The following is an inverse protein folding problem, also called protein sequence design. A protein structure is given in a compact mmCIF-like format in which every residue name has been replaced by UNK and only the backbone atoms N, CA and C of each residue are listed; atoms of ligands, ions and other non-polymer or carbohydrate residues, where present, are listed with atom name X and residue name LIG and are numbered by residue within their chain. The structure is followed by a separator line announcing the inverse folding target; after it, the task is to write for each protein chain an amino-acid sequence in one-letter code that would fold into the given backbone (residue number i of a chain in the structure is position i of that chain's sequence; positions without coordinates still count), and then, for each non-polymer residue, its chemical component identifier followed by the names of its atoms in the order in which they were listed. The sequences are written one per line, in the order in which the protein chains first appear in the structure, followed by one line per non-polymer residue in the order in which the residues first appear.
data_IF_989204126408
#
_entry.id   IF_989204126408
#
_cell.length_a   1.000
_cell.length_b   1.000
_cell.length_c   1.000
_cell.angle_alpha   90.00
_cell.angle_beta   90.00
_cell.angle_gamma   90.00
#
_symmetry.space_group_name_H-M   'P 1'
#
loop_
_entity.id
_entity.type
_entity.pdbx_description
1 polymer ?
2 non-polymer ?
3 water ?
#
# COMPACT_ATOMS: atom_id res chain seq x y z
N UNK A 20 20.75 -16.07 -12.91
CA UNK A 20 21.64 -16.80 -13.87
C UNK A 20 20.88 -17.33 -15.10
N UNK A 21 19.59 -16.97 -15.24
CA UNK A 21 18.70 -17.68 -16.15
C UNK A 21 17.73 -16.78 -16.94
N UNK A 22 17.15 -17.36 -17.98
CA UNK A 22 16.24 -16.67 -18.87
C UNK A 22 14.78 -16.88 -18.43
N UNK A 23 13.89 -16.00 -18.93
CA UNK A 23 12.44 -16.17 -18.87
C UNK A 23 11.85 -15.57 -20.13
N UNK A 24 10.84 -16.22 -20.68
CA UNK A 24 10.12 -15.71 -21.82
C UNK A 24 8.71 -15.27 -21.40
N UNK A 25 8.36 -14.03 -21.69
CA UNK A 25 7.00 -13.55 -21.39
C UNK A 25 6.47 -12.94 -22.67
N UNK A 26 5.46 -13.61 -23.24
CA UNK A 26 4.85 -13.16 -24.49
C UNK A 26 5.89 -12.98 -25.58
N UNK A 27 6.77 -13.98 -25.71
CA UNK A 27 7.78 -14.03 -26.76
C UNK A 27 9.04 -13.19 -26.53
N UNK A 28 9.07 -12.44 -25.43
CA UNK A 28 10.19 -11.59 -25.11
C UNK A 28 11.00 -12.20 -23.98
N UNK A 29 12.32 -12.17 -24.13
CA UNK A 29 13.26 -12.86 -23.26
C UNK A 29 13.84 -11.84 -22.27
N UNK A 30 13.87 -12.26 -21.01
CA UNK A 30 14.27 -11.43 -19.89
C UNK A 30 15.33 -12.20 -19.12
N UNK A 31 16.45 -11.54 -18.80
CA UNK A 31 17.48 -12.17 -17.98
C UNK A 31 17.25 -11.81 -16.53
N UNK A 32 17.40 -12.79 -15.65
CA UNK A 32 17.23 -12.57 -14.21
C UNK A 32 18.50 -11.97 -13.58
N UNK A 33 18.41 -10.74 -13.02
CA UNK A 33 19.52 -10.17 -12.25
C UNK A 33 19.49 -10.73 -10.84
N UNK A 34 18.39 -10.54 -10.14
CA UNK A 34 18.22 -11.11 -8.80
C UNK A 34 16.75 -11.32 -8.48
N UNK A 35 16.51 -12.08 -7.42
CA UNK A 35 15.22 -12.19 -6.81
C UNK A 35 15.05 -11.06 -5.78
N UNK A 36 13.94 -10.33 -5.88
CA UNK A 36 13.59 -9.30 -4.92
C UNK A 36 12.68 -9.86 -3.85
N UNK A 37 11.77 -10.75 -4.26
CA UNK A 37 10.61 -11.11 -3.44
C UNK A 37 10.34 -12.60 -3.32
N UNK A 38 9.83 -12.97 -2.15
CA UNK A 38 9.24 -14.28 -1.86
C UNK A 38 7.75 -14.05 -1.65
N UNK A 39 7.01 -15.11 -1.38
CA UNK A 39 5.54 -15.03 -1.25
C UNK A 39 4.86 -16.33 -1.57
N UNK A 40 3.53 -16.32 -1.55
CA UNK A 40 2.73 -17.52 -1.83
C UNK A 40 1.79 -17.32 -3.01
N UNK A 41 1.92 -18.14 -4.07
CA UNK A 41 3.09 -18.98 -4.34
C UNK A 41 3.97 -18.22 -5.35
N UNK A 42 4.36 -17.01 -4.97
CA UNK A 42 5.03 -16.10 -5.89
C UNK A 42 6.49 -15.70 -5.55
N UNK A 43 7.28 -15.57 -6.61
CA UNK A 43 8.60 -14.99 -6.59
C UNK A 43 8.60 -13.72 -7.44
N UNK A 44 9.31 -12.70 -6.99
CA UNK A 44 9.52 -11.49 -7.79
C UNK A 44 10.99 -11.37 -8.17
N UNK A 45 11.24 -11.09 -9.44
CA UNK A 45 12.59 -11.03 -9.97
C UNK A 45 12.87 -9.68 -10.59
N UNK A 46 14.07 -9.19 -10.35
CA UNK A 46 14.62 -8.07 -11.06
C UNK A 46 15.26 -8.65 -12.29
N UNK A 47 14.88 -8.13 -13.46
CA UNK A 47 15.28 -8.70 -14.74
C UNK A 47 15.61 -7.61 -15.72
N UNK A 48 16.31 -8.01 -16.79
CA UNK A 48 16.63 -7.11 -17.88
C UNK A 48 16.06 -7.66 -19.16
N UNK A 49 15.50 -6.78 -19.99
CA UNK A 49 15.12 -7.20 -21.33
C UNK A 49 16.35 -7.19 -22.29
N UNK A 50 16.12 -7.49 -23.56
CA UNK A 50 17.19 -7.56 -24.57
C UNK A 50 17.89 -6.21 -24.81
N UNK A 51 17.23 -5.09 -24.45
CA UNK A 51 17.80 -3.73 -24.56
C UNK A 51 18.43 -3.25 -23.23
N UNK A 52 18.54 -4.16 -22.27
CA UNK A 52 19.04 -3.90 -20.90
C UNK A 52 18.23 -2.88 -20.06
N UNK A 53 16.95 -2.78 -20.37
CA UNK A 53 15.96 -2.06 -19.55
C UNK A 53 15.50 -2.95 -18.39
N UNK A 54 15.39 -2.37 -17.20
CA UNK A 54 15.10 -3.09 -15.95
C UNK A 54 13.58 -3.17 -15.69
N UNK A 55 13.14 -4.36 -15.30
CA UNK A 55 11.76 -4.67 -14.96
C UNK A 55 11.76 -5.56 -13.73
N UNK A 56 10.58 -5.68 -13.13
CA UNK A 56 10.30 -6.72 -12.13
C UNK A 56 9.34 -7.69 -12.82
N UNK A 57 9.61 -8.99 -12.66
CA UNK A 57 8.69 -10.02 -13.12
C UNK A 57 8.25 -10.76 -11.89
N UNK A 58 6.94 -10.70 -11.65
CA UNK A 58 6.26 -11.53 -10.66
C UNK A 58 5.85 -12.87 -11.30
N UNK A 59 6.35 -13.95 -10.71
CA UNK A 59 5.98 -15.30 -11.09
C UNK A 59 5.04 -15.86 -10.01
N UNK A 60 3.90 -16.39 -10.44
CA UNK A 60 2.98 -17.06 -9.53
C UNK A 60 2.79 -18.48 -10.03
N UNK A 61 3.04 -19.47 -9.15
CA UNK A 61 2.72 -20.87 -9.42
C UNK A 61 1.25 -21.14 -9.13
N UNK A 62 0.55 -21.72 -10.11
CA UNK A 62 -0.88 -21.98 -9.97
C UNK A 62 -1.21 -23.44 -9.76
N UNK A 63 -0.21 -24.29 -9.52
CA UNK A 63 -0.48 -25.74 -9.39
C UNK A 63 -1.32 -26.11 -8.16
N UNK A 64 -1.22 -25.34 -7.09
CA UNK A 64 -2.00 -25.62 -5.88
C UNK A 64 -3.28 -24.76 -5.78
N UNK A 65 -3.32 -23.63 -6.48
CA UNK A 65 -4.40 -22.67 -6.33
C UNK A 65 -5.78 -23.25 -6.69
N UNK A 66 -6.73 -23.06 -5.77
CA UNK A 66 -8.11 -23.47 -5.95
C UNK A 66 -8.86 -22.37 -6.71
N UNK A 67 -10.11 -22.61 -7.08
CA UNK A 67 -10.80 -21.72 -8.03
C UNK A 67 -11.10 -20.32 -7.50
N UNK A 68 -11.37 -20.23 -6.20
CA UNK A 68 -11.65 -18.97 -5.55
C UNK A 68 -10.38 -18.10 -5.57
N UNK A 69 -9.24 -18.73 -5.32
CA UNK A 69 -7.90 -18.10 -5.34
C UNK A 69 -7.57 -17.63 -6.74
N UNK A 70 -7.73 -18.52 -7.71
CA UNK A 70 -7.54 -18.22 -9.11
C UNK A 70 -8.34 -16.98 -9.52
N UNK A 71 -9.59 -16.92 -9.09
CA UNK A 71 -10.44 -15.81 -9.42
C UNK A 71 -10.00 -14.51 -8.74
N UNK A 72 -9.44 -14.59 -7.53
CA UNK A 72 -8.95 -13.38 -6.87
C UNK A 72 -7.68 -12.87 -7.56
N UNK A 73 -6.85 -13.78 -8.07
CA UNK A 73 -5.68 -13.40 -8.87
C UNK A 73 -6.08 -12.74 -10.17
N UNK A 74 -7.03 -13.34 -10.88
CA UNK A 74 -7.50 -12.76 -12.14
C UNK A 74 -8.16 -11.41 -11.90
N UNK A 75 -8.89 -11.30 -10.80
CA UNK A 75 -9.60 -10.06 -10.48
C UNK A 75 -8.61 -8.88 -10.21
N UNK A 76 -7.58 -9.14 -9.42
CA UNK A 76 -6.55 -8.13 -9.17
C UNK A 76 -5.72 -7.73 -10.38
N UNK A 77 -5.30 -8.71 -11.19
CA UNK A 77 -4.66 -8.42 -12.49
C UNK A 77 -5.50 -7.49 -13.38
N UNK A 78 -6.79 -7.78 -13.44
CA UNK A 78 -7.71 -7.02 -14.27
C UNK A 78 -7.85 -5.53 -13.83
N UNK A 79 -7.92 -5.31 -12.52
CA UNK A 79 -7.97 -3.96 -11.94
C UNK A 79 -6.66 -3.22 -12.12
N UNK A 80 -5.54 -3.90 -11.86
CA UNK A 80 -4.23 -3.35 -12.11
C UNK A 80 -4.08 -2.88 -13.54
N UNK A 81 -4.40 -3.78 -14.42
CA UNK A 81 -4.38 -3.48 -15.82
C UNK A 81 -5.23 -2.25 -16.21
N UNK A 82 -6.45 -2.20 -15.67
CA UNK A 82 -7.36 -1.10 -15.91
C UNK A 82 -6.93 0.17 -15.22
N UNK A 83 -6.54 0.10 -13.96
CA UNK A 83 -6.24 1.33 -13.24
C UNK A 83 -4.94 1.99 -13.69
N UNK A 84 -4.14 1.27 -14.48
CA UNK A 84 -2.95 1.76 -15.21
C UNK A 84 -3.16 3.17 -15.73
N UNK A 85 -4.18 3.28 -16.57
CA UNK A 85 -4.42 4.45 -17.36
C UNK A 85 -5.00 5.61 -16.55
N UNK A 86 -5.43 5.34 -15.31
CA UNK A 86 -6.08 6.38 -14.49
C UNK A 86 -5.12 7.10 -13.57
N UNK A 87 -3.99 6.49 -13.22
CA UNK A 87 -3.05 7.16 -12.33
C UNK A 87 -1.67 6.57 -12.53
N UNK A 88 -0.66 7.43 -12.50
CA UNK A 88 0.73 6.96 -12.48
C UNK A 88 1.26 6.67 -11.07
N UNK A 89 0.38 6.74 -10.05
CA UNK A 89 0.69 6.32 -8.68
C UNK A 89 0.27 4.89 -8.40
N UNK A 90 -0.11 4.18 -9.47
CA UNK A 90 -0.29 2.76 -9.48
C UNK A 90 0.90 2.24 -10.29
N UNK A 91 1.60 1.27 -9.74
CA UNK A 91 2.65 0.56 -10.44
C UNK A 91 2.30 0.14 -11.89
N UNK A 92 3.24 0.29 -12.82
CA UNK A 92 2.95 -0.08 -14.18
C UNK A 92 3.01 -1.60 -14.30
N UNK A 93 2.03 -2.15 -15.01
CA UNK A 93 2.01 -3.53 -15.46
C UNK A 93 2.14 -3.41 -16.96
N UNK A 94 3.25 -3.88 -17.51
CA UNK A 94 3.55 -3.72 -18.92
C UNK A 94 2.95 -4.87 -19.72
N UNK A 95 3.02 -6.07 -19.18
CA UNK A 95 2.52 -7.24 -19.88
C UNK A 95 2.41 -8.40 -18.93
N UNK A 96 1.70 -9.44 -19.35
CA UNK A 96 1.61 -10.68 -18.60
C UNK A 96 1.28 -11.89 -19.45
N UNK A 97 1.64 -13.04 -18.93
CA UNK A 97 1.41 -14.31 -19.56
C UNK A 97 0.74 -15.15 -18.49
N UNK A 98 -0.47 -15.62 -18.77
CA UNK A 98 -1.20 -16.43 -17.81
C UNK A 98 -1.61 -17.75 -18.49
N UNK A 99 -1.24 -18.85 -17.84
CA UNK A 99 -1.61 -20.19 -18.25
C UNK A 99 -2.25 -20.88 -17.05
N UNK A 100 -2.58 -22.17 -17.21
CA UNK A 100 -3.16 -22.92 -16.13
C UNK A 100 -2.10 -23.30 -15.09
N UNK A 101 -0.82 -23.16 -15.45
CA UNK A 101 0.31 -23.52 -14.58
C UNK A 101 0.92 -22.34 -13.83
N UNK A 102 0.90 -21.15 -14.45
CA UNK A 102 1.65 -20.01 -13.90
C UNK A 102 1.12 -18.68 -14.41
N UNK A 103 1.43 -17.61 -13.66
CA UNK A 103 1.33 -16.22 -14.12
C UNK A 103 2.76 -15.63 -14.19
N UNK A 104 3.13 -14.99 -15.32
CA UNK A 104 4.22 -13.99 -15.35
C UNK A 104 3.67 -12.60 -15.56
N UNK A 105 4.05 -11.66 -14.72
CA UNK A 105 3.64 -10.26 -14.87
C UNK A 105 4.89 -9.42 -14.99
N UNK A 106 5.02 -8.68 -16.10
CA UNK A 106 6.12 -7.77 -16.32
C UNK A 106 5.70 -6.37 -15.85
N UNK A 107 6.39 -5.89 -14.82
CA UNK A 107 6.06 -4.66 -14.15
C UNK A 107 7.27 -3.73 -14.02
N UNK A 108 6.94 -2.51 -13.66
CA UNK A 108 7.85 -1.48 -13.21
C UNK A 108 8.64 -2.00 -12.03
N UNK A 109 9.93 -1.75 -12.06
CA UNK A 109 10.83 -2.13 -11.00
C UNK A 109 11.00 -1.01 -9.96
N UNK A 110 10.88 -1.36 -8.69
CA UNK A 110 11.00 -0.35 -7.64
C UNK A 110 12.38 -0.23 -7.03
N UNK A 111 12.69 0.96 -6.53
CA UNK A 111 13.93 1.19 -5.79
C UNK A 111 13.87 0.49 -4.43
N UNK A 112 12.80 0.76 -3.69
CA UNK A 112 12.66 0.25 -2.32
C UNK A 112 11.21 0.49 -1.88
N UNK A 113 10.66 -0.45 -1.09
CA UNK A 113 9.34 -0.25 -0.52
C UNK A 113 9.38 0.73 0.66
N UNK A 114 8.25 1.39 0.92
CA UNK A 114 8.14 2.43 1.95
C UNK A 114 8.48 1.94 3.35
N UNK A 115 8.05 0.74 3.71
CA UNK A 115 8.40 0.15 5.04
C UNK A 115 9.92 -0.04 5.27
N UNK A 116 10.64 -0.51 4.25
CA UNK A 116 12.12 -0.61 4.36
C UNK A 116 12.76 0.77 4.43
N UNK A 117 12.25 1.70 3.61
CA UNK A 117 12.75 3.06 3.58
C UNK A 117 12.57 3.76 4.93
N UNK A 118 11.45 3.51 5.59
CA UNK A 118 11.13 4.14 6.86
C UNK A 118 11.98 3.59 7.99
N UNK A 119 12.23 2.28 7.98
CA UNK A 119 13.13 1.64 8.95
C UNK A 119 14.56 2.19 8.82
N UNK A 120 15.02 2.42 7.60
CA UNK A 120 16.37 2.94 7.34
C UNK A 120 16.49 4.45 7.61
N UNK A 121 15.46 5.21 7.26
CA UNK A 121 15.54 6.67 7.39
C UNK A 121 15.50 7.10 8.88
N UNK A 122 16.47 7.91 9.30
CA UNK A 122 16.49 8.44 10.66
C UNK A 122 15.30 9.40 10.87
N UNK A 123 15.42 10.63 10.35
CA UNK A 123 14.27 11.54 10.26
C UNK A 123 13.89 11.75 8.78
N UNK A 124 12.66 12.22 8.56
CA UNK A 124 12.15 12.46 7.20
C UNK A 124 12.03 13.96 6.95
N UNK A 125 12.40 14.35 5.74
CA UNK A 125 12.19 15.71 5.24
C UNK A 125 10.66 15.97 5.17
N UNK A 126 10.17 17.05 5.80
CA UNK A 126 8.76 17.46 5.72
C UNK A 126 8.23 17.56 4.27
N UNK A 127 9.09 17.94 3.33
CA UNK A 127 8.73 18.05 1.93
C UNK A 127 8.52 16.68 1.31
N UNK A 128 9.43 15.77 1.64
CA UNK A 128 9.39 14.41 1.17
C UNK A 128 8.16 13.70 1.71
N UNK A 129 7.90 13.91 3.01
CA UNK A 129 6.72 13.36 3.70
C UNK A 129 5.40 13.82 3.10
N UNK A 130 5.29 15.13 2.88
CA UNK A 130 4.11 15.68 2.21
C UNK A 130 3.96 15.17 0.77
N UNK A 131 5.06 15.01 0.06
CA UNK A 131 5.00 14.49 -1.30
C UNK A 131 4.54 13.05 -1.33
N UNK A 132 5.08 12.23 -0.45
CA UNK A 132 4.68 10.82 -0.37
C UNK A 132 3.21 10.65 0.04
N UNK A 133 2.79 11.42 1.04
CA UNK A 133 1.38 11.49 1.42
C UNK A 133 0.47 11.84 0.27
N UNK A 134 0.80 12.83 -0.52
CA UNK A 134 0.01 13.15 -1.73
C UNK A 134 -0.12 11.98 -2.69
N UNK A 135 1.00 11.29 -2.94
CA UNK A 135 1.06 10.10 -3.77
C UNK A 135 0.19 8.99 -3.23
N UNK A 136 0.30 8.70 -1.93
CA UNK A 136 -0.58 7.70 -1.28
C UNK A 136 -2.07 8.00 -1.44
N UNK A 137 -2.45 9.25 -1.15
CA UNK A 137 -3.80 9.75 -1.34
C UNK A 137 -4.30 9.62 -2.75
N UNK A 138 -3.47 9.97 -3.76
CA UNK A 138 -3.86 9.84 -5.16
C UNK A 138 -4.06 8.35 -5.61
N UNK A 139 -3.20 7.45 -5.15
CA UNK A 139 -3.33 6.04 -5.47
C UNK A 139 -4.61 5.44 -4.86
N UNK A 140 -4.81 5.66 -3.57
CA UNK A 140 -5.97 5.10 -2.87
C UNK A 140 -7.31 5.70 -3.37
N UNK A 141 -7.33 7.02 -3.56
CA UNK A 141 -8.45 7.68 -4.22
C UNK A 141 -8.84 6.99 -5.53
N UNK A 142 -7.83 6.67 -6.32
CA UNK A 142 -8.05 6.01 -7.60
C UNK A 142 -8.80 4.68 -7.45
N UNK A 143 -8.31 3.83 -6.57
CA UNK A 143 -8.93 2.51 -6.37
C UNK A 143 -10.34 2.64 -5.77
N UNK A 144 -10.53 3.62 -4.88
CA UNK A 144 -11.84 3.90 -4.36
C UNK A 144 -12.84 4.30 -5.44
N UNK A 145 -12.39 5.05 -6.45
CA UNK A 145 -13.26 5.46 -7.55
C UNK A 145 -13.75 4.30 -8.40
N UNK A 146 -13.05 3.19 -8.37
CA UNK A 146 -13.46 1.99 -9.03
C UNK A 146 -14.09 0.97 -8.09
N UNK A 147 -14.43 1.37 -6.86
CA UNK A 147 -15.13 0.51 -5.87
C UNK A 147 -14.30 -0.45 -5.01
N UNK A 148 -13.00 -0.22 -4.93
CA UNK A 148 -12.08 -1.07 -4.20
C UNK A 148 -11.72 -0.38 -2.90
N UNK A 149 -12.08 -1.01 -1.79
CA UNK A 149 -11.52 -0.67 -0.49
C UNK A 149 -10.38 -1.68 -0.27
N UNK A 150 -9.18 -1.16 -0.02
CA UNK A 150 -8.01 -2.05 0.14
C UNK A 150 -8.18 -2.95 1.36
N UNK A 151 -8.42 -2.29 2.50
CA UNK A 151 -8.70 -2.87 3.80
C UNK A 151 -7.48 -3.40 4.58
N UNK A 152 -6.27 -3.34 4.00
CA UNK A 152 -5.04 -3.85 4.65
C UNK A 152 -3.85 -2.95 4.24
N UNK A 153 -4.04 -1.63 4.25
CA UNK A 153 -2.94 -0.72 3.86
C UNK A 153 -1.87 -0.69 4.95
N UNK A 154 -0.63 -0.79 4.49
CA UNK A 154 0.57 -0.75 5.30
C UNK A 154 1.61 -0.13 4.40
N UNK A 155 2.73 0.34 4.97
CA UNK A 155 3.83 0.91 4.18
C UNK A 155 4.36 -0.01 3.07
N UNK A 156 4.43 -1.31 3.34
CA UNK A 156 4.88 -2.31 2.34
C UNK A 156 4.03 -2.35 1.05
N UNK A 157 2.81 -1.79 1.08
CA UNK A 157 1.96 -1.74 -0.13
C UNK A 157 2.38 -0.65 -1.09
N UNK A 158 3.34 0.16 -0.67
CA UNK A 158 3.86 1.27 -1.46
C UNK A 158 5.32 1.07 -1.79
N UNK A 159 5.67 1.45 -3.01
CA UNK A 159 7.01 1.34 -3.57
C UNK A 159 7.52 2.71 -4.00
N UNK A 160 8.77 3.02 -3.66
CA UNK A 160 9.41 4.24 -4.18
C UNK A 160 10.00 3.95 -5.56
N UNK A 161 9.48 4.66 -6.57
CA UNK A 161 9.92 4.55 -7.95
C UNK A 161 10.13 5.98 -8.47
N UNK A 162 11.37 6.37 -8.71
CA UNK A 162 11.60 7.64 -9.38
C UNK A 162 11.24 8.82 -8.48
N UNK A 163 11.57 8.71 -7.18
CA UNK A 163 11.16 9.68 -6.18
C UNK A 163 9.65 9.78 -5.91
N UNK A 164 8.89 8.80 -6.38
CA UNK A 164 7.43 8.83 -6.34
C UNK A 164 6.97 7.57 -5.68
N UNK A 165 5.99 7.67 -4.78
CA UNK A 165 5.36 6.50 -4.17
C UNK A 165 4.26 5.93 -5.08
N UNK A 166 4.29 4.61 -5.27
CA UNK A 166 3.28 3.91 -6.06
C UNK A 166 2.65 2.77 -5.28
N UNK A 167 1.32 2.65 -5.37
CA UNK A 167 0.61 1.52 -4.81
C UNK A 167 0.87 0.26 -5.68
N UNK A 168 1.36 -0.79 -5.05
CA UNK A 168 1.69 -2.02 -5.78
C UNK A 168 0.62 -3.13 -5.74
N UNK A 169 -0.34 -2.98 -4.83
CA UNK A 169 -1.24 -4.06 -4.46
C UNK A 169 -2.61 -3.46 -4.09
N UNK A 170 -3.71 -4.13 -4.46
CA UNK A 170 -5.08 -3.64 -4.17
C UNK A 170 -5.84 -4.41 -3.07
N UNK A 171 -5.22 -5.44 -2.51
CA UNK A 171 -5.80 -6.17 -1.38
C UNK A 171 -6.82 -7.23 -1.77
N UNK A 172 -6.91 -7.47 -3.07
CA UNK A 172 -7.86 -8.41 -3.67
C UNK A 172 -7.20 -9.79 -3.69
N UNK A 173 -6.05 -9.94 -4.34
CA UNK A 173 -5.40 -11.27 -4.48
C UNK A 173 -4.83 -11.85 -3.17
N UNK A 174 -4.03 -11.04 -2.46
CA UNK A 174 -3.13 -11.52 -1.39
C UNK A 174 -3.88 -12.14 -0.18
N UNK A 175 -4.92 -11.44 0.26
CA UNK A 175 -5.94 -11.95 1.20
C UNK A 175 -5.81 -13.43 1.58
N UNK A 190 4.13 -2.56 12.48
CA UNK A 190 3.68 -3.93 12.68
C UNK A 190 2.81 -4.30 11.51
N UNK A 191 1.72 -5.01 11.80
CA UNK A 191 0.74 -5.41 10.77
C UNK A 191 -0.70 -5.18 11.31
N UNK A 192 -0.89 -5.56 12.57
CA UNK A 192 -2.05 -5.16 13.39
C UNK A 192 -2.09 -3.64 13.72
N UNK A 193 -0.99 -2.91 13.55
CA UNK A 193 -0.91 -1.49 13.95
C UNK A 193 -1.71 -0.50 13.11
N UNK A 194 -2.01 -0.93 11.87
CA UNK A 194 -2.75 -0.16 10.89
C UNK A 194 -4.23 -0.56 10.80
N UNK A 195 -4.61 -1.56 11.59
CA UNK A 195 -6.00 -2.05 11.61
C UNK A 195 -7.03 -1.05 12.20
N UNK A 196 -8.11 -0.76 11.45
CA UNK A 196 -9.06 0.20 11.96
C UNK A 196 -10.05 -0.33 13.00
N UNK A 197 -10.51 0.56 13.88
CA UNK A 197 -11.36 0.11 14.97
C UNK A 197 -12.64 -0.59 14.50
N UNK A 198 -13.21 -0.17 13.39
CA UNK A 198 -14.45 -0.74 12.92
C UNK A 198 -14.27 -2.15 12.36
N UNK A 199 -13.06 -2.50 11.94
CA UNK A 199 -12.75 -3.88 11.53
C UNK A 199 -12.74 -4.81 12.76
N UNK A 200 -12.21 -4.29 13.87
CA UNK A 200 -12.11 -5.00 15.15
C UNK A 200 -13.48 -5.12 15.82
N UNK A 201 -14.28 -4.07 15.76
CA UNK A 201 -15.66 -4.10 16.30
C UNK A 201 -16.58 -4.98 15.45
N UNK A 202 -16.16 -5.31 14.22
CA UNK A 202 -16.90 -6.17 13.29
C UNK A 202 -16.82 -7.65 13.70
N UNK A 203 -16.19 -7.93 14.83
CA UNK A 203 -15.78 -9.26 15.21
C UNK A 203 -16.56 -9.70 16.44
N UNK A 214 -18.68 -5.61 6.63
CA UNK A 214 -19.96 -4.90 6.72
C UNK A 214 -19.70 -3.48 7.23
N UNK A 215 -18.93 -3.38 8.31
CA UNK A 215 -18.54 -2.08 8.88
C UNK A 215 -17.38 -1.40 8.10
N UNK A 216 -16.67 -2.19 7.29
CA UNK A 216 -15.53 -1.73 6.48
C UNK A 216 -15.99 -0.89 5.26
N UNK A 217 -15.51 0.34 5.19
CA UNK A 217 -15.88 1.27 4.11
C UNK A 217 -14.61 1.93 3.60
N UNK A 218 -14.72 2.83 2.60
CA UNK A 218 -13.53 3.61 2.17
C UNK A 218 -12.80 4.32 3.30
N UNK A 219 -13.55 4.72 4.33
CA UNK A 219 -12.98 5.31 5.51
C UNK A 219 -12.03 4.40 6.29
N UNK A 220 -12.14 3.08 6.14
CA UNK A 220 -11.18 2.18 6.78
C UNK A 220 -9.75 2.43 6.28
N UNK A 221 -9.64 2.77 5.01
CA UNK A 221 -8.36 3.05 4.35
C UNK A 221 -7.78 4.39 4.80
N UNK A 222 -8.64 5.34 5.10
CA UNK A 222 -8.21 6.61 5.71
C UNK A 222 -7.56 6.39 7.08
N UNK A 223 -8.12 5.52 7.92
CA UNK A 223 -7.52 5.20 9.22
C UNK A 223 -6.12 4.67 8.97
N UNK A 224 -6.01 3.66 8.11
CA UNK A 224 -4.70 3.02 7.88
C UNK A 224 -3.65 3.98 7.32
N UNK A 225 -4.02 4.79 6.32
CA UNK A 225 -3.17 5.85 5.78
C UNK A 225 -2.73 6.82 6.86
N UNK A 226 -3.69 7.23 7.69
CA UNK A 226 -3.41 8.04 8.85
C UNK A 226 -2.36 7.48 9.77
N UNK A 227 -2.42 6.18 10.03
CA UNK A 227 -1.38 5.48 10.79
C UNK A 227 -0.02 5.53 10.10
N UNK A 228 -0.03 5.41 8.76
CA UNK A 228 1.20 5.52 7.96
C UNK A 228 1.80 6.92 8.05
N UNK A 229 0.97 7.96 8.00
CA UNK A 229 1.47 9.31 8.12
C UNK A 229 1.92 9.64 9.57
N UNK A 230 1.19 9.11 10.55
CA UNK A 230 1.58 9.22 11.97
C UNK A 230 3.00 8.70 12.19
N UNK A 231 3.30 7.53 11.63
CA UNK A 231 4.63 6.92 11.62
C UNK A 231 5.70 7.80 10.95
N UNK A 232 5.35 8.40 9.82
CA UNK A 232 6.27 9.28 9.10
C UNK A 232 6.50 10.59 9.83
N UNK A 233 5.61 10.92 10.76
CA UNK A 233 5.64 12.18 11.54
C UNK A 233 6.29 12.01 12.90
N UNK A 234 5.78 11.04 13.66
CA UNK A 234 6.23 10.77 15.03
C UNK A 234 7.08 9.50 15.17
N UNK A 235 7.52 8.90 14.07
CA UNK A 235 8.47 7.77 14.11
C UNK A 235 7.93 6.49 14.72
N UNK A 236 6.62 6.40 14.91
CA UNK A 236 5.94 5.17 15.35
C UNK A 236 4.48 5.21 14.92
N UNK A 237 3.85 4.05 14.86
CA UNK A 237 2.41 3.99 14.70
C UNK A 237 1.74 4.31 16.04
N UNK A 238 0.44 4.72 16.00
CA UNK A 238 -0.16 5.29 17.22
C UNK A 238 -0.22 4.36 18.42
N UNK A 239 -0.28 3.04 18.19
CA UNK A 239 -0.40 2.05 19.27
C UNK A 239 0.81 1.09 19.32
N UNK A 240 1.91 1.46 18.69
CA UNK A 240 3.14 0.63 18.73
C UNK A 240 3.58 0.27 20.16
N UNK A 241 3.31 1.16 21.11
CA UNK A 241 3.68 0.98 22.53
C UNK A 241 3.07 -0.28 23.13
N UNK A 242 1.84 -0.62 22.73
CA UNK A 242 1.11 -1.70 23.37
C UNK A 242 1.50 -3.05 22.74
N UNK A 243 2.29 -3.81 23.49
CA UNK A 243 2.88 -5.06 23.06
C UNK A 243 1.91 -6.26 23.18
N UNK A 244 1.20 -6.37 24.31
CA UNK A 244 0.18 -7.42 24.47
C UNK A 244 -0.95 -7.12 23.43
N UNK A 245 -1.15 -8.05 22.48
CA UNK A 245 -2.02 -7.86 21.31
C UNK A 245 -3.48 -7.73 21.65
N UNK A 246 -3.96 -8.53 22.61
CA UNK A 246 -5.31 -8.32 23.12
C UNK A 246 -5.45 -6.88 23.65
N UNK A 247 -4.39 -6.36 24.26
CA UNK A 247 -4.42 -5.00 24.80
C UNK A 247 -4.42 -3.93 23.69
N UNK A 248 -3.45 -4.04 22.77
CA UNK A 248 -3.36 -3.16 21.61
C UNK A 248 -4.71 -3.03 20.93
N UNK A 249 -5.33 -4.16 20.60
CA UNK A 249 -6.64 -4.15 19.94
C UNK A 249 -7.72 -3.41 20.73
N UNK A 250 -7.74 -3.59 22.05
CA UNK A 250 -8.67 -2.88 22.91
C UNK A 250 -8.41 -1.40 22.89
N UNK A 251 -7.13 -1.00 22.87
CA UNK A 251 -6.75 0.40 22.75
C UNK A 251 -7.33 1.02 21.47
N UNK A 252 -7.12 0.33 20.35
CA UNK A 252 -7.59 0.79 19.04
C UNK A 252 -9.11 1.09 19.05
N UNK A 253 -9.89 0.27 19.74
CA UNK A 253 -11.34 0.47 19.77
C UNK A 253 -11.85 1.32 20.97
N UNK A 254 -10.97 1.64 21.91
CA UNK A 254 -11.37 2.31 23.16
C UNK A 254 -11.27 3.83 23.04
N UNK A 255 -12.42 4.52 23.02
CA UNK A 255 -12.43 5.98 22.88
C UNK A 255 -11.98 6.73 24.13
N UNK A 256 -11.82 6.02 25.25
CA UNK A 256 -11.20 6.58 26.46
C UNK A 256 -9.69 6.56 26.36
N UNK A 257 -9.16 5.75 25.45
CA UNK A 257 -7.72 5.75 25.15
C UNK A 257 -7.46 6.86 24.15
N UNK A 258 -6.94 7.98 24.63
CA UNK A 258 -6.66 9.11 23.77
C UNK A 258 -5.33 8.87 23.09
N UNK A 259 -5.34 8.99 21.76
CA UNK A 259 -4.13 8.97 20.97
C UNK A 259 -3.42 10.29 21.21
N UNK A 260 -2.09 10.24 21.31
CA UNK A 260 -1.30 11.43 21.52
C UNK A 260 -0.87 12.05 20.19
N UNK A 261 -0.94 13.38 20.13
CA UNK A 261 -0.48 14.15 18.98
C UNK A 261 0.46 15.25 19.45
N UNK A 262 1.74 14.89 19.67
CA UNK A 262 2.62 15.92 20.21
C UNK A 262 2.72 17.12 19.27
N UNK A 263 2.90 18.30 19.86
CA UNK A 263 3.01 19.55 19.10
C UNK A 263 4.17 19.45 18.12
N UNK A 264 3.88 19.74 16.84
CA UNK A 264 4.90 19.74 15.79
C UNK A 264 4.70 20.99 14.92
N UNK A 265 5.81 21.49 14.33
CA UNK A 265 5.83 22.79 13.61
C UNK A 265 4.79 22.88 12.52
N UNK A 266 4.37 21.73 11.97
CA UNK A 266 3.30 21.73 10.99
C UNK A 266 1.96 21.45 11.66
N UNK A 267 1.21 22.52 11.89
CA UNK A 267 -0.13 22.44 12.48
C UNK A 267 -1.13 21.81 11.53
N UNK A 268 -0.94 22.05 10.23
CA UNK A 268 -1.76 21.41 9.18
C UNK A 268 -1.63 19.88 9.25
N UNK A 269 -0.42 19.39 9.47
CA UNK A 269 -0.12 17.96 9.56
C UNK A 269 -0.75 17.31 10.79
N UNK A 270 -0.68 17.99 11.93
CA UNK A 270 -1.35 17.56 13.15
C UNK A 270 -2.83 17.37 12.94
N UNK A 271 -3.47 18.40 12.40
CA UNK A 271 -4.88 18.36 12.07
C UNK A 271 -5.24 17.15 11.17
N UNK A 272 -4.45 16.89 10.13
CA UNK A 272 -4.66 15.73 9.26
C UNK A 272 -4.65 14.42 10.05
N UNK A 273 -3.65 14.23 10.91
CA UNK A 273 -3.53 12.99 11.74
C UNK A 273 -4.76 12.79 12.64
N UNK A 274 -5.15 13.86 13.32
CA UNK A 274 -6.35 13.89 14.13
C UNK A 274 -7.66 13.57 13.41
N UNK A 275 -7.83 14.10 12.19
CA UNK A 275 -9.00 13.81 11.34
C UNK A 275 -9.06 12.38 10.78
N UNK A 276 -7.89 11.81 10.51
CA UNK A 276 -7.77 10.44 10.03
C UNK A 276 -7.93 9.41 11.14
N UNK A 277 -7.52 9.76 12.36
CA UNK A 277 -7.47 8.81 13.46
C UNK A 277 -8.66 8.96 14.38
N UNK A 278 -9.81 9.28 13.79
CA UNK A 278 -11.08 9.27 14.49
C UNK A 278 -11.65 7.86 14.47
N UNK A 279 -12.00 7.34 15.65
CA UNK A 279 -12.49 6.00 15.76
C UNK A 279 -13.85 5.79 15.09
N UNK A 280 -14.76 6.77 15.19
CA UNK A 280 -16.05 6.69 14.52
C UNK A 280 -15.82 7.07 13.07
N UNK A 281 -16.04 6.11 12.14
CA UNK A 281 -15.79 6.36 10.72
C UNK A 281 -16.66 7.46 10.10
N UNK A 282 -17.85 7.70 10.66
CA UNK A 282 -18.71 8.78 10.20
C UNK A 282 -18.11 10.15 10.55
N UNK A 283 -17.35 10.22 11.65
CA UNK A 283 -16.65 11.45 12.06
C UNK A 283 -15.28 11.58 11.40
N UNK A 284 -14.80 10.49 10.81
CA UNK A 284 -13.50 10.45 10.17
C UNK A 284 -13.58 11.14 8.79
N UNK A 285 -12.49 11.83 8.44
CA UNK A 285 -12.37 12.51 7.17
C UNK A 285 -12.27 11.49 6.01
N UNK A 286 -12.77 11.90 4.84
CA UNK A 286 -12.74 11.10 3.62
C UNK A 286 -11.54 11.46 2.71
N UNK A 287 -11.22 10.60 1.75
CA UNK A 287 -10.12 10.92 0.81
C UNK A 287 -10.31 12.23 0.00
N UNK A 288 -11.49 12.43 -0.60
CA UNK A 288 -11.71 13.67 -1.32
C UNK A 288 -11.51 14.90 -0.45
N UNK A 289 -11.97 14.85 0.80
CA UNK A 289 -11.73 15.91 1.76
C UNK A 289 -10.24 16.06 2.09
N UNK A 290 -9.54 14.95 2.21
CA UNK A 290 -8.10 14.98 2.51
C UNK A 290 -7.30 15.60 1.33
N UNK A 291 -7.84 15.50 0.12
CA UNK A 291 -7.16 16.06 -1.05
C UNK A 291 -7.27 17.60 -1.17
N UNK A 292 -8.33 18.17 -0.57
CA UNK A 292 -8.56 19.61 -0.45
C UNK A 292 -7.99 20.24 0.84
N UNK A 293 -7.34 19.43 1.68
CA UNK A 293 -6.78 19.86 2.94
C UNK A 293 -5.54 20.75 2.73
N UNK A 294 -5.38 21.80 3.57
CA UNK A 294 -4.23 22.70 3.40
C UNK A 294 -2.88 21.98 3.48
N UNK A 295 -2.80 20.89 4.24
CA UNK A 295 -1.55 20.16 4.34
C UNK A 295 -1.04 19.76 2.95
N UNK A 296 -1.92 19.23 2.10
CA UNK A 296 -1.52 18.85 0.74
C UNK A 296 -1.66 19.94 -0.29
N UNK A 297 -2.46 20.96 -0.02
CA UNK A 297 -2.67 22.00 -1.02
C UNK A 297 -1.77 23.23 -0.89
N UNK A 298 -1.35 23.57 0.33
CA UNK A 298 -0.58 24.78 0.61
C UNK A 298 0.88 24.45 1.01
N UNK A 299 1.83 25.25 0.54
CA UNK A 299 3.20 25.31 1.13
C UNK A 299 3.89 26.61 0.71
X LIG B 1 0.99 -12.45 -4.48
X LIG B 1 -0.05 -13.36 -4.92
X LIG B 1 -0.12 -13.41 -6.44
X LIG B 1 -1.22 -12.63 -6.92
X LIG B 1 -1.14 -12.36 -8.32
X LIG B 1 -1.67 -10.97 -8.71
X LIG B 1 -1.07 -9.86 -7.96
X LIG B 1 -0.65 -8.78 -8.81
X LIG B 1 -0.05 -7.59 -8.08
X LIG B 1 1.36 -7.84 -7.86
X LIG B 1 1.96 -6.70 -7.25
X LIG B 1 3.29 -7.10 -6.59
X LIG B 1 3.08 -7.77 -5.35
X LIG B 1 4.15 -8.76 -5.20
X LIG B 1 4.09 -9.65 -3.95
X LIG B 1 3.21 -10.80 -4.00
X LIG C 1 -9.97 -2.80 -22.91
X LIG C 1 -9.39 -3.81 -22.04
X LIG C 1 -7.94 -3.52 -21.59
X LIG C 1 -7.05 -4.53 -22.13
X LIG C 1 -7.05 -5.76 -21.35
X LIG C 1 -6.18 -6.85 -21.97
X LIG C 1 -4.78 -6.50 -21.88
X LIG C 1 -4.04 -7.53 -21.17
X LIG C 1 -2.57 -7.51 -21.52
X LIG C 1 -2.11 -6.16 -21.36
X LIG C 1 -0.99 -6.15 -20.47
X LIG C 1 -0.88 -4.92 -19.56
X LIG C 1 -1.68 -3.79 -19.96
X LIG C 1 -0.92 -2.77 -20.64
X LIG C 1 -1.88 -1.82 -21.37
X LIG C 1 -2.83 -1.29 -20.44
#
# INVERSE_FOLDING_TARGET
MHHHHHHSSGVDLGTENLYFQSMSVKGRIYSILKQIGSGGSSKVFQVLNEKKQIYAIKYVNLEEADNQTLDSYRNEIAYLNKLQQHSDKIIRLYDYEITDQYIYMVMECGNIDLNSWLKKKKSIDPWERKSYWKNMLEAVHTIHQHGIVHSDLKPANFLIVDGMLKLIDFGIANQMQPDTTSVVKDSQVGTVNYMPPEAIKDMSSSRENGKSKSKISPKSDVWSLGCILYYMTYGKTPFQQIINQISKLHAIIDPNHEIEFPDIPEKDLQDVLKCCLKRDPKQRISIPELLAHPYVQIQTHPVNQMAKGTTEE
7PE O19 C18 C17 O16 C15 C14 O13 C12 C11 O10 C9 C8 O7 C6 C5 O4
7PE O16 C15 C14 O13 C12 C11 O10 C9 C8 O7 C6 C5 O4 C3 C2 O1
#
